data_IF_725385617830
#
_entry.id   IF_725385617830
#
_cell.length_a   1.000
_cell.length_b   1.000
_cell.length_c   1.000
_cell.angle_alpha   90.00
_cell.angle_beta   90.00
_cell.angle_gamma   90.00
#
_symmetry.space_group_name_H-M   'P 1'
#
loop_
_entity.id
_entity.type
_entity.pdbx_description
1 polymer ?
#
# COMPACT_ATOMS: atom_id res chain seq x y z
N UNK A 1 -10.22 17.06 1.25
CA UNK A 1 -10.28 15.98 0.89
C UNK A 1 -10.63 15.98 2.89
N UNK A 2 -12.24 15.25 3.33
CA UNK A 2 -12.88 15.63 4.42
C UNK A 2 -12.42 14.61 4.81
N UNK A 3 -11.00 14.12 5.79
CA UNK A 3 -10.63 13.33 6.71
C UNK A 3 -11.93 13.30 7.81
N UNK A 4 -12.57 12.46 7.80
CA UNK A 4 -13.74 11.70 8.97
C UNK A 4 -13.22 10.42 8.93
N UNK A 5 -12.69 10.49 10.37
CA UNK A 5 -12.59 9.16 10.79
C UNK A 5 -11.16 8.08 11.22
N UNK A 6 -10.55 8.46 9.49
CA UNK A 6 -9.02 7.78 9.58
C UNK A 6 -8.54 7.88 10.86
N UNK A 7 -7.42 6.77 11.35
CA UNK A 7 -6.32 6.36 12.25
C UNK A 7 -5.22 5.88 11.35
N UNK A 8 -4.74 5.64 10.77
CA UNK A 8 -4.13 5.77 9.86
C UNK A 8 -3.59 6.02 8.28
N UNK A 9 -2.69 6.72 7.98
CA UNK A 9 -2.53 6.89 6.12
C UNK A 9 -1.29 6.76 5.85
N UNK A 10 -1.19 6.23 4.37
CA UNK A 10 0.08 5.99 4.21
C UNK A 10 -0.04 6.52 2.20
N UNK A 11 1.15 6.60 1.76
CA UNK A 11 1.16 7.58 0.53
C UNK A 11 1.50 6.32 -0.60
N UNK A 12 0.71 6.54 -1.75
CA UNK A 12 0.53 5.89 -2.97
C UNK A 12 1.17 6.58 -4.11
N UNK A 13 1.95 6.20 -5.09
CA UNK A 13 2.20 6.79 -6.18
C UNK A 13 1.77 5.68 -7.63
N UNK A 14 1.39 6.45 -8.24
CA UNK A 14 0.89 5.66 -9.43
C UNK A 14 1.46 4.75 -10.30
N UNK A 15 1.32 3.71 -10.65
CA UNK A 15 2.72 2.67 -11.57
C UNK A 15 2.51 3.56 -13.11
N UNK A 16 3.59 3.84 -13.59
CA UNK A 16 3.78 4.59 -14.98
C UNK A 16 4.52 3.47 -15.90
N UNK A 17 5.50 2.60 -15.49
CA UNK A 17 6.51 1.47 -15.58
C UNK A 17 5.64 0.50 -15.39
N UNK A 18 5.39 0.11 -17.02
CA UNK A 18 5.47 -1.65 -16.91
C UNK A 18 6.03 -2.73 -16.40
N UNK A 19 7.25 -2.38 -15.76
CA UNK A 19 8.63 -3.35 -15.00
C UNK A 19 7.75 -3.73 -13.85
N UNK A 20 7.59 -2.17 -13.25
CA UNK A 20 6.79 -2.18 -11.73
C UNK A 20 6.01 -2.97 -12.02
N UNK A 21 4.43 -3.52 -12.48
CA UNK A 21 3.45 -3.79 -12.37
C UNK A 21 4.06 -5.57 -12.03
N UNK A 22 5.14 -5.77 -12.45
CA UNK A 22 5.46 -7.02 -12.15
C UNK A 22 6.45 -7.71 -11.19
N UNK A 23 6.99 -6.38 -10.69
CA UNK A 23 8.32 -6.44 -9.63
C UNK A 23 7.66 -7.42 -8.23
N UNK A 24 7.82 -8.05 -7.85
CA UNK A 24 7.66 -8.19 -6.60
C UNK A 24 7.90 -7.84 -5.56
N UNK A 25 9.47 -6.70 -5.63
CA UNK A 25 9.85 -5.79 -4.59
C UNK A 25 8.73 -4.76 -4.65
N UNK A 26 8.10 -4.12 -5.72
CA UNK A 26 7.37 -2.73 -5.48
C UNK A 26 6.36 -3.43 -4.77
N UNK A 27 5.50 -3.04 -4.05
CA UNK A 27 4.36 -3.24 -3.27
C UNK A 27 3.15 -2.57 -3.89
N UNK A 28 2.38 -3.54 -4.11
CA UNK A 28 1.41 -3.01 -5.19
C UNK A 28 -0.21 -3.02 -3.96
N UNK A 29 -0.93 -2.03 -4.18
CA UNK A 29 -2.29 -1.77 -3.31
C UNK A 29 -3.53 -1.69 -4.09
N UNK A 30 -4.93 -1.92 -3.95
CA UNK A 30 -6.06 -1.42 -4.28
C UNK A 30 -6.47 -0.91 -3.25
N UNK A 31 -7.55 -0.03 -3.88
CA UNK A 31 -8.21 0.93 -3.22
C UNK A 31 -9.73 0.79 -3.60
N UNK A 32 -10.67 1.08 -2.00
CA UNK A 32 -12.36 1.85 -2.49
C UNK A 32 -12.16 2.72 -2.87
N UNK A 33 -13.51 3.19 -3.22
CA UNK A 33 -14.34 5.10 -3.66
C UNK A 33 -13.25 5.33 -2.64
N UNK A 34 -13.60 5.23 -1.44
CA UNK A 34 -12.65 6.14 -0.60
C UNK A 34 -11.27 6.30 -0.44
N UNK A 35 -11.04 6.24 -1.32
CA UNK A 35 -8.99 6.06 -1.23
C UNK A 35 -8.93 5.33 0.10
N UNK A 36 -9.10 4.06 0.69
CA UNK A 36 -9.10 3.39 1.51
C UNK A 36 -8.58 2.09 1.07
N UNK A 37 -7.26 1.67 1.36
CA UNK A 37 -6.66 0.49 1.25
C UNK A 37 -7.59 -0.68 1.55
N UNK A 38 -7.84 -1.40 0.25
CA UNK A 38 -8.17 -3.15 0.80
C UNK A 38 -7.59 -3.87 0.32
N UNK A 39 -6.33 -4.29 0.09
CA UNK A 39 -5.29 -4.79 -0.18
C UNK A 39 -3.71 -4.66 -0.48
N UNK A 40 -3.15 -5.47 -0.24
CA UNK A 40 -1.14 -4.69 -0.19
C UNK A 40 -1.00 -6.03 -0.84
N UNK A 41 -0.45 -6.22 -1.67
CA UNK A 41 0.20 -7.59 -2.52
C UNK A 41 2.05 -7.47 -2.85
N UNK A 42 2.27 -8.24 -3.16
CA UNK A 42 3.47 -8.06 -4.11
C UNK A 42 3.12 -8.75 -5.23
N UNK A 43 2.10 -9.60 -5.50
CA UNK A 43 1.81 -9.46 -6.78
C UNK A 43 0.60 -8.40 -7.55
N UNK A 44 0.67 -8.75 -9.03
CA UNK A 44 -0.44 -7.48 -9.73
C UNK A 44 -1.87 -7.65 -9.40
N UNK A 45 -1.76 -6.02 -8.44
CA UNK A 45 -3.41 -5.73 -8.20
C UNK A 45 -3.30 -5.18 -8.37
N UNK A 46 -4.86 -4.12 -8.74
CA UNK A 46 -5.50 -5.15 -9.44
C UNK A 46 -5.49 -6.23 -10.72
N UNK A 47 -5.36 -7.28 -10.71
CA UNK A 47 -5.41 -8.03 -11.98
C UNK A 47 -6.23 -7.48 -13.39
N UNK A 48 -5.41 -7.48 -14.80
CA UNK A 48 -6.36 -6.77 -15.71
C UNK A 48 -6.73 -8.04 -16.73
N UNK A 49 -7.59 -8.78 -16.30
CA UNK A 49 -8.63 -9.73 -16.47
C UNK A 49 -8.82 -9.99 -18.45
N UNK A 50 -9.40 -8.62 -18.75
CA UNK A 50 -9.48 -8.04 -20.11
C UNK A 50 -8.60 -7.67 -21.17
N UNK A 51 -8.72 -7.65 -22.32
CA UNK A 51 -7.91 -6.65 -22.85
C UNK A 51 -8.26 -5.19 -22.82
N UNK A 52 -9.36 -5.13 -23.06
CA UNK A 52 -10.64 -3.96 -22.81
C UNK A 52 -9.51 -2.93 -20.88
N UNK A 53 -9.45 -4.44 -20.33
CA UNK A 53 -8.72 -3.44 -19.00
C UNK A 53 -7.71 -2.73 -19.00
N UNK A 54 -7.23 -2.61 -20.23
CA UNK A 54 -5.44 -2.24 -20.41
C UNK A 54 -5.62 -0.70 -19.67
N UNK A 55 -6.77 0.08 -19.40
CA UNK A 55 -6.71 1.57 -18.67
C UNK A 55 -7.10 1.25 -17.25
N UNK A 56 -6.87 0.09 -16.40
CA UNK A 56 -6.45 0.33 -14.92
C UNK A 56 -5.40 1.17 -14.41
N UNK A 57 -5.57 1.53 -13.20
CA UNK A 57 -4.59 2.04 -12.37
C UNK A 57 -3.95 1.36 -11.47
N UNK A 58 -2.57 1.18 -11.28
CA UNK A 58 -2.08 -0.01 -10.29
C UNK A 58 -1.60 1.15 -9.96
N UNK A 59 -1.16 0.93 -8.39
CA UNK A 59 -0.90 1.85 -7.60
C UNK A 59 0.56 1.25 -6.58
N UNK A 60 1.39 1.79 -6.23
CA UNK A 60 2.79 1.20 -5.66
C UNK A 60 2.24 2.35 -4.16
N UNK A 61 2.92 1.59 -3.50
CA UNK A 61 2.56 2.15 -1.81
C UNK A 61 4.24 2.45 -1.36
N UNK A 62 4.42 3.43 -1.03
CA UNK A 62 5.64 4.42 -0.83
C UNK A 62 6.22 4.23 0.96
N UNK A 63 6.10 3.04 1.61
CA UNK A 63 6.84 2.79 3.14
C UNK A 63 6.65 4.44 3.54
N UNK A 64 5.92 5.28 3.53
CA UNK A 64 5.90 6.35 4.37
C UNK A 64 4.21 6.15 5.26
N UNK A 65 4.13 6.02 6.56
CA UNK A 65 2.98 5.82 7.59
C UNK A 65 2.34 7.40 8.31
N UNK A 66 0.98 7.45 8.47
CA UNK A 66 1.16 8.73 9.27
C UNK A 66 -0.30 8.27 10.34
N UNK A 67 0.25 8.28 11.44
CA UNK A 67 -0.99 7.41 12.44
C UNK A 67 -1.26 8.14 13.57
N UNK A 68 -2.33 8.45 14.20
CA UNK A 68 -2.31 8.85 15.29
C UNK A 68 -2.06 7.73 16.40
N UNK A 69 -1.47 8.68 17.55
CA UNK A 69 -0.71 8.22 18.39
C UNK A 69 -1.28 6.98 19.37
N UNK A 70 -2.72 7.05 19.31
CA UNK A 70 -3.15 6.07 19.72
C UNK A 70 -3.55 4.86 18.98
N UNK A 71 -3.62 4.67 18.14
CA UNK A 71 -3.61 4.08 16.98
C UNK A 71 -2.49 3.15 17.08
N UNK A 72 -1.30 3.94 16.68
CA UNK A 72 0.15 3.51 16.94
C UNK A 72 0.39 2.37 18.14
N UNK A 73 0.15 3.08 19.35
CA UNK A 73 0.35 1.81 20.48
C UNK A 73 -0.08 0.80 20.46
N UNK A 74 -1.48 0.78 19.84
CA UNK A 74 -2.07 -0.16 19.52
C UNK A 74 -2.18 -1.29 19.15
N UNK A 75 -1.22 -0.77 18.10
CA UNK A 75 -1.18 -1.83 16.60
C UNK A 75 0.62 -2.07 17.49
N UNK A 76 0.69 -1.33 17.91
CA UNK A 76 2.10 -1.90 18.37
C UNK A 76 2.55 -3.46 19.64
N UNK A 77 0.55 -3.36 19.93
CA UNK A 77 0.57 -4.69 20.60
C UNK A 77 0.03 -5.83 20.13
N UNK A 78 -0.39 -5.81 18.85
CA UNK A 78 -0.86 -6.91 18.16
C UNK A 78 -0.04 -7.43 17.38
N UNK A 79 0.20 -9.21 17.70
CA UNK A 79 0.73 -10.20 17.19
C UNK A 79 0.49 -10.28 15.37
N UNK A 80 1.82 -10.32 14.92
CA UNK A 80 1.89 -10.68 13.51
C UNK A 80 0.79 -11.72 12.99
N UNK A 81 0.13 -11.14 11.81
CA UNK A 81 -1.03 -11.67 11.04
C UNK A 81 -0.25 -12.93 9.78
N UNK A 82 -1.77 -13.02 9.70
CA UNK A 82 -1.08 -14.87 8.59
C UNK A 82 -0.66 -13.87 7.44
N UNK A 83 -1.53 -12.88 7.00
CA UNK A 83 -1.18 -12.58 5.66
C UNK A 83 0.55 -11.35 5.72
N UNK A 84 0.45 -10.78 6.95
CA UNK A 84 1.54 -10.08 7.22
C UNK A 84 2.94 -10.98 7.12
N UNK A 85 2.50 -12.26 7.55
CA UNK A 85 3.68 -13.15 7.48
C UNK A 85 4.22 -13.54 6.07
N UNK A 86 2.67 -13.99 5.24
CA UNK A 86 2.87 -14.59 4.24
C UNK A 86 3.61 -13.84 2.95
N UNK A 87 3.11 -12.36 3.22
CA UNK A 87 3.75 -11.35 1.74
C UNK A 87 4.51 -10.22 2.74
N UNK A 88 5.24 -10.56 3.62
CA UNK A 88 6.46 -9.96 4.46
C UNK A 88 5.84 -8.43 4.14
N UNK A 89 4.69 -7.70 4.73
CA UNK A 89 4.02 -6.38 4.65
C UNK A 89 3.13 -6.43 6.40
N UNK A 90 3.78 -5.32 6.58
CA UNK A 90 3.21 -5.53 8.23
C UNK A 90 1.62 -4.19 8.20
N UNK A 91 1.43 -3.30 6.94
CA UNK A 91 0.29 -2.76 6.90
C UNK A 91 -0.47 -3.90 6.87
N UNK A 92 -0.44 -5.44 6.04
CA UNK A 92 -1.66 -6.42 6.34
C UNK A 92 -2.15 -6.85 7.72
N UNK A 93 -1.23 -6.55 9.21
CA UNK A 93 -1.96 -6.48 9.73
C UNK A 93 -2.80 -5.73 10.53
N UNK A 94 -3.01 -4.27 9.92
CA UNK A 94 -3.98 -3.18 10.13
C UNK A 94 -5.36 -3.75 9.44
N UNK A 95 -5.11 -4.13 8.39
CA UNK A 95 -6.72 -4.77 7.69
C UNK A 95 -7.21 -5.93 7.92
N UNK A 96 -6.50 -7.32 8.61
CA UNK A 96 -6.46 -7.97 8.86
C UNK A 96 -7.38 -8.12 10.95
N UNK A 97 -7.21 -7.00 11.31
CA UNK A 97 -7.58 -6.69 12.21
C UNK A 97 -8.98 -5.82 12.28
N UNK A 98 -10.00 -5.72 11.33
CA UNK A 98 -10.63 -4.99 10.36
C UNK A 98 -10.27 -3.39 10.42
N UNK A 99 -9.21 -2.68 10.52
CA UNK A 99 -9.20 -1.47 10.28
C UNK A 99 -8.93 -0.61 9.07
N UNK A 100 -8.90 0.38 9.03
CA UNK A 100 -8.62 0.71 7.53
C UNK A 100 -7.41 2.23 7.38
N UNK A 101 -6.69 2.01 6.43
CA UNK A 101 -5.69 2.60 6.31
C UNK A 101 -6.23 3.63 5.14
N UNK A 102 -6.11 5.05 4.53
CA UNK A 102 -6.20 5.91 3.67
C UNK A 102 -4.72 5.87 3.30
N UNK A 103 -5.27 5.40 1.99
CA UNK A 103 -3.91 5.91 0.88
C UNK A 103 -4.05 7.17 0.17
N UNK A 104 -2.97 7.97 0.07
CA UNK A 104 -3.03 9.35 -0.29
C UNK A 104 -2.06 9.48 -1.74
N UNK A 105 -2.61 9.59 -2.68
CA UNK A 105 -1.42 10.12 -3.71
C UNK A 105 -0.35 11.07 -3.60
N UNK A 106 0.60 10.80 -4.24
CA UNK A 106 1.99 11.84 -3.53
C UNK A 106 2.15 12.15 -4.61
N UNK A 107 2.88 13.45 -5.01
CA UNK A 107 2.84 14.10 -5.87
C UNK A 107 4.02 13.82 -7.27
N UNK A 108 5.05 13.16 -6.40
CA UNK A 108 6.42 12.64 -7.01
C UNK A 108 6.44 11.27 -6.19
N UNK A 109 7.06 10.45 -6.91
CA UNK A 109 7.86 8.73 -6.99
C UNK A 109 8.29 8.84 -5.40
N UNK A 110 9.08 9.91 -5.36
CA UNK A 110 9.81 9.88 -3.43
C UNK A 110 11.00 8.34 -3.61
N UNK A 111 11.83 8.86 -4.07
CA UNK A 111 12.82 7.75 -4.55
C UNK A 111 13.25 7.29 -3.17
N UNK A 112 12.70 5.81 -2.93
CA UNK A 112 13.03 4.96 -2.14
C UNK A 112 14.17 4.10 -2.23
N UNK A 113 14.85 3.71 -1.60
CA UNK A 113 16.13 3.31 -0.65
C UNK A 113 15.96 1.71 0.10
N UNK A 114 15.77 0.56 -1.23
CA UNK A 114 15.55 -0.54 -1.00
C UNK A 114 16.79 -1.67 -1.13
N UNK A 115 17.41 -0.86 -2.14
CA UNK A 115 18.58 -2.45 -2.92
C UNK A 115 19.54 -1.68 -3.22
N UNK A 116 21.16 -2.39 -2.31
CA UNK A 116 22.39 -1.63 -2.76
C UNK A 116 22.67 -1.00 -3.96
N UNK A 117 21.88 -1.00 -5.00
CA UNK A 117 22.06 -0.68 -6.16
C UNK A 117 21.26 1.22 -6.06
N UNK A 118 20.29 1.58 -5.09
CA UNK A 118 19.53 2.50 -4.92
C UNK A 118 20.45 3.64 -4.41
N UNK A 119 21.82 3.34 -3.75
CA UNK A 119 23.06 4.72 -3.75
C UNK A 119 24.10 4.61 -4.31
N UNK A 120 23.74 5.71 -5.39
CA UNK A 120 24.87 6.03 -6.16
C UNK A 120 26.16 6.73 -5.72
#
# INVERSE_FOLDING_TARGET
MKTRDTKGATLIYKITDEAELHDPNVVKVTLNQSSQALYFSRSLIPFPRSPQSSNFNAWRHLGVYLFKRDFLLRFDQWSQSPLEQTEQLEQLRILENGETLLCVEAENDGVGVDVPQDVA
#
